data_IF_625726662499
#
_entry.id   IF_625726662499
#
_cell.length_a   1.000
_cell.length_b   1.000
_cell.length_c   1.000
_cell.angle_alpha   90.00
_cell.angle_beta   90.00
_cell.angle_gamma   90.00
#
_symmetry.space_group_name_H-M   'P 1'
#
loop_
_entity.id
_entity.type
_entity.pdbx_description
1 polymer ?
#
# COMPACT_ATOMS: atom_id res chain seq x y z
N UNK A 1 -48.23 1.42 15.75
CA UNK A 1 -47.67 3.13 15.95
C UNK A 1 -46.98 2.89 16.79
N UNK A 2 -47.16 2.81 18.64
CA UNK A 2 -46.08 3.08 19.10
C UNK A 2 -44.94 2.64 18.93
N UNK A 3 -45.15 1.08 18.75
CA UNK A 3 -43.52 0.50 18.78
C UNK A 3 -42.68 1.04 17.45
N UNK A 4 -43.40 1.66 16.26
CA UNK A 4 -42.42 2.56 15.33
C UNK A 4 -42.15 3.34 15.54
N UNK A 5 -42.90 3.81 16.34
CA UNK A 5 -42.24 5.55 16.92
C UNK A 5 -40.73 5.26 18.06
N UNK A 6 -41.53 4.61 18.97
CA UNK A 6 -40.11 3.97 19.67
C UNK A 6 -38.95 3.39 19.03
N UNK A 7 -38.61 2.50 17.54
CA UNK A 7 -37.87 2.00 17.40
C UNK A 7 -37.42 3.27 16.05
N UNK A 8 -38.01 4.11 15.55
CA UNK A 8 -37.70 5.51 14.72
C UNK A 8 -37.04 6.05 16.00
N UNK A 9 -37.15 6.54 16.84
CA UNK A 9 -36.42 7.58 18.13
C UNK A 9 -35.01 6.90 18.37
N UNK A 10 -35.23 5.05 18.43
CA UNK A 10 -34.24 4.66 19.07
C UNK A 10 -32.97 4.68 17.48
N UNK A 11 -33.23 4.56 17.12
CA UNK A 11 -32.34 4.46 15.63
C UNK A 11 -31.73 5.84 15.22
N UNK A 12 -32.96 6.75 15.40
CA UNK A 12 -31.97 8.12 15.08
C UNK A 12 -31.52 8.52 16.48
N UNK A 13 -31.70 8.14 17.49
CA UNK A 13 -30.23 8.50 18.46
C UNK A 13 -29.03 7.76 18.12
N UNK A 14 -29.11 6.14 17.82
CA UNK A 14 -27.75 5.72 17.12
C UNK A 14 -27.21 6.04 15.78
N UNK A 15 -28.10 6.90 15.22
CA UNK A 15 -27.26 7.50 14.09
C UNK A 15 -27.05 9.05 14.50
N UNK A 16 -27.55 9.59 15.62
CA UNK A 16 -26.95 10.90 16.35
C UNK A 16 -25.67 10.58 16.91
N UNK A 17 -25.89 9.68 17.62
CA UNK A 17 -24.19 9.16 18.39
C UNK A 17 -23.30 8.47 17.58
N UNK A 18 -23.46 7.78 16.69
CA UNK A 18 -22.35 7.66 15.27
C UNK A 18 -22.25 8.33 14.72
N UNK A 19 -22.92 9.61 14.39
CA UNK A 19 -22.54 10.70 14.03
C UNK A 19 -21.29 11.67 14.57
N UNK A 20 -21.55 12.25 16.22
CA UNK A 20 -21.21 12.62 17.11
C UNK A 20 -19.85 11.89 17.24
N UNK A 21 -19.68 10.87 17.06
CA UNK A 21 -18.41 9.86 17.30
C UNK A 21 -17.55 9.87 15.94
N UNK A 22 -18.21 10.11 14.67
CA UNK A 22 -17.08 10.41 13.71
C UNK A 22 -17.03 11.75 13.80
N UNK A 23 -17.25 12.49 14.48
CA UNK A 23 -17.25 13.62 14.26
C UNK A 23 -16.15 13.79 14.94
N UNK A 24 -16.43 13.32 16.41
CA UNK A 24 -15.58 13.91 17.22
C UNK A 24 -13.94 13.26 17.00
N UNK A 25 -13.89 11.97 16.21
CA UNK A 25 -13.07 10.86 15.84
C UNK A 25 -11.78 11.81 15.01
N UNK A 26 -12.72 12.48 13.76
CA UNK A 26 -12.42 13.29 12.93
C UNK A 26 -11.66 14.67 13.27
N UNK A 27 -11.66 15.13 14.14
CA UNK A 27 -11.53 16.37 14.89
C UNK A 27 -10.49 16.23 15.70
N UNK A 28 -9.96 15.10 15.86
CA UNK A 28 -8.67 14.84 16.48
C UNK A 28 -7.48 14.05 15.16
N UNK A 29 -8.07 13.98 14.18
CA UNK A 29 -7.17 13.39 12.56
C UNK A 29 -6.47 14.76 12.50
N UNK A 30 -5.00 14.41 12.64
CA UNK A 30 -4.22 15.10 12.43
C UNK A 30 -4.60 16.21 10.96
N UNK A 31 -4.29 17.67 10.49
CA UNK A 31 -5.00 17.22 9.09
C UNK A 31 -3.72 17.41 8.40
N UNK A 32 -4.42 16.66 7.12
CA UNK A 32 -3.08 16.11 6.09
C UNK A 32 -2.12 17.37 5.85
N UNK A 33 -0.69 16.82 6.39
CA UNK A 33 0.25 17.43 6.07
C UNK A 33 0.16 17.76 4.63
N UNK A 34 0.38 18.36 4.01
CA UNK A 34 0.99 18.76 2.06
C UNK A 34 2.54 17.85 2.80
N UNK A 35 2.70 17.06 2.37
CA UNK A 35 3.76 16.69 1.96
C UNK A 35 4.77 16.84 0.64
N UNK A 36 5.49 18.28 1.05
CA UNK A 36 6.29 18.57 -0.04
C UNK A 36 7.15 17.25 -0.93
N UNK A 37 7.12 17.89 -2.41
CA UNK A 37 8.38 16.55 -3.01
C UNK A 37 9.41 16.61 -2.60
N UNK A 38 10.02 15.57 -1.84
CA UNK A 38 11.69 16.00 -1.34
C UNK A 38 12.29 16.85 -2.52
N UNK A 39 13.53 17.46 -1.45
CA UNK A 39 14.57 18.43 -2.38
C UNK A 39 15.52 17.63 -3.12
N UNK A 40 16.27 17.82 -4.15
CA UNK A 40 16.86 17.40 -4.91
C UNK A 40 18.72 16.55 -4.14
N UNK A 41 18.61 17.06 -2.76
CA UNK A 41 19.21 16.94 -2.33
C UNK A 41 19.58 15.15 -1.56
N UNK A 42 18.17 14.66 -1.71
CA UNK A 42 17.81 13.69 -0.73
C UNK A 42 18.92 12.67 -1.19
N UNK A 43 19.29 11.51 -0.15
CA UNK A 43 20.37 10.47 0.01
C UNK A 43 19.68 9.10 -1.37
N UNK A 44 20.07 9.10 -1.89
CA UNK A 44 19.39 7.70 -2.95
C UNK A 44 19.05 6.35 -1.73
N UNK A 45 18.09 6.01 -2.29
CA UNK A 45 17.55 4.55 -1.79
C UNK A 45 17.28 3.22 -1.98
N UNK A 46 17.14 2.37 -1.55
CA UNK A 46 16.68 1.17 -2.49
C UNK A 46 15.50 0.76 -1.38
N UNK A 47 14.51 0.62 -2.79
CA UNK A 47 13.24 0.23 -1.81
C UNK A 47 12.71 -2.01 -2.21
N UNK A 48 13.03 -2.05 -1.20
CA UNK A 48 12.48 -3.66 -1.16
C UNK A 48 11.56 -3.79 -1.19
N UNK A 49 11.17 -4.66 -2.45
CA UNK A 49 9.15 -5.14 -2.77
C UNK A 49 9.08 -6.56 -2.72
N UNK A 50 8.82 -7.37 -1.35
CA UNK A 50 8.54 -8.54 -1.57
C UNK A 50 6.75 -8.61 -2.28
N UNK A 51 6.83 -9.20 -3.04
CA UNK A 51 5.66 -9.58 -3.94
C UNK A 51 5.48 -11.00 -4.20
N UNK A 52 4.13 -11.70 -4.06
CA UNK A 52 3.46 -12.68 -4.00
C UNK A 52 1.81 -12.84 -4.80
N UNK A 53 1.83 -13.33 -5.88
CA UNK A 53 0.74 -13.52 -6.55
C UNK A 53 0.43 -12.13 -7.23
N UNK A 54 -0.70 -12.26 -8.14
CA UNK A 54 -1.25 -11.01 -8.79
C UNK A 54 -2.44 -10.82 -7.64
N UNK A 55 -3.01 -9.21 -7.40
CA UNK A 55 -3.87 -8.62 -6.56
C UNK A 55 -4.66 -7.47 -7.61
N UNK A 56 -5.57 -7.35 -6.83
CA UNK A 56 -6.37 -6.42 -8.05
C UNK A 56 -5.62 -5.28 -8.16
N UNK A 57 -4.84 -4.39 -7.39
CA UNK A 57 -4.30 -3.43 -7.56
C UNK A 57 -2.49 -3.38 -7.49
N UNK A 58 -2.34 -4.91 -8.27
CA UNK A 58 -0.75 -4.99 -8.82
C UNK A 58 -0.76 -4.63 -9.40
N UNK A 59 -1.25 -3.85 -10.48
CA UNK A 59 -0.46 -3.39 -11.71
C UNK A 59 -0.52 -1.78 -11.27
N UNK A 60 -1.52 -1.21 -10.77
CA UNK A 60 -1.38 0.31 -10.04
C UNK A 60 -0.09 0.40 -9.13
N UNK A 61 0.02 -0.65 -8.41
CA UNK A 61 1.26 -0.62 -7.57
C UNK A 61 2.40 -0.93 -8.01
N UNK A 62 2.71 -1.61 -9.11
CA UNK A 62 3.95 -1.68 -9.98
C UNK A 62 4.00 -0.29 -10.74
N UNK A 63 2.95 0.79 -11.32
CA UNK A 63 3.05 2.06 -11.99
C UNK A 63 3.44 2.97 -10.87
N UNK A 64 3.05 2.98 -9.47
CA UNK A 64 2.82 3.93 -8.52
C UNK A 64 4.84 3.68 -7.85
N UNK A 65 5.58 2.38 -8.25
CA UNK A 65 6.69 2.05 -7.89
C UNK A 65 7.71 3.03 -8.30
N UNK A 66 6.89 3.04 -9.94
CA UNK A 66 8.12 3.04 -10.94
C UNK A 66 7.67 4.78 -11.37
N UNK A 67 7.18 5.31 -10.31
CA UNK A 67 6.53 6.76 -10.34
C UNK A 67 6.63 7.46 -9.15
N UNK A 68 7.56 7.02 -8.08
CA UNK A 68 7.81 8.03 -6.74
C UNK A 68 8.27 9.27 -7.22
N UNK A 69 7.97 10.18 -6.47
CA UNK A 69 8.45 11.68 -6.37
C UNK A 69 10.12 11.68 -5.88
N UNK A 70 10.55 10.52 -5.51
CA UNK A 70 12.01 10.77 -4.68
C UNK A 70 13.47 10.78 -6.20
N UNK A 71 14.07 11.81 -5.67
CA UNK A 71 14.77 12.39 -7.08
C UNK A 71 15.54 10.71 -6.85
N UNK A 72 16.17 9.76 -6.33
CA UNK A 72 16.74 8.73 -6.34
C UNK A 72 16.39 7.17 -5.74
N UNK A 73 15.93 6.77 -6.53
CA UNK A 73 15.92 5.10 -5.95
C UNK A 73 15.96 4.18 -7.05
N UNK A 74 16.14 2.40 -6.24
CA UNK A 74 16.25 1.92 -6.97
C UNK A 74 15.05 0.50 -6.62
N UNK A 75 14.56 -0.14 -7.40
CA UNK A 75 13.30 -1.31 -6.92
C UNK A 75 13.89 -2.43 -7.15
N UNK A 76 13.86 -2.95 -6.02
CA UNK A 76 14.46 -4.55 -5.36
C UNK A 76 13.13 -5.19 -5.43
N UNK A 77 12.39 -6.36 -6.28
CA UNK A 77 11.60 -6.89 -6.57
C UNK A 77 11.92 -8.52 -5.77
N UNK A 78 11.48 -8.99 -4.69
CA UNK A 78 11.26 -10.32 -4.74
C UNK A 78 10.09 -11.06 -4.86
N UNK A 79 10.49 -12.53 -4.96
CA UNK A 79 9.29 -13.46 -5.38
C UNK A 79 9.88 -14.45 -4.81
N UNK A 80 9.28 -15.47 -3.88
CA UNK A 80 9.62 -16.79 -3.52
C UNK A 80 9.85 -18.30 -4.95
N UNK A 81 9.08 -17.81 -6.12
CA UNK A 81 9.45 -18.77 -7.10
C UNK A 81 9.21 -17.94 -8.20
N UNK A 82 9.89 -18.10 -9.35
CA UNK A 82 10.05 -17.92 -10.53
C UNK A 82 9.06 -17.81 -11.70
N UNK A 83 8.35 -19.03 -11.07
CA UNK A 83 6.96 -19.29 -11.73
C UNK A 83 5.55 -18.61 -11.19
N UNK A 84 5.79 -17.98 -9.85
CA UNK A 84 4.92 -16.98 -9.33
C UNK A 84 4.24 -15.94 -10.54
N UNK A 85 2.89 -15.67 -10.52
CA UNK A 85 2.04 -14.88 -11.58
C UNK A 85 2.71 -13.50 -11.61
N UNK A 86 2.84 -13.05 -10.59
CA UNK A 86 3.53 -11.62 -10.76
C UNK A 86 4.65 -11.03 -11.55
N UNK A 87 5.50 -12.33 -11.30
CA UNK A 87 7.06 -12.46 -12.22
C UNK A 87 6.99 -11.50 -13.49
N UNK A 88 6.11 -11.97 -13.80
CA UNK A 88 5.20 -11.21 -15.68
C UNK A 88 4.91 -9.74 -15.57
N UNK A 89 4.23 -9.40 -14.82
CA UNK A 89 4.00 -8.15 -14.30
C UNK A 89 5.03 -7.45 -13.92
N UNK A 90 5.83 -7.61 -13.30
CA UNK A 90 7.39 -7.36 -12.75
C UNK A 90 7.93 -6.87 -13.71
N UNK A 91 8.26 -8.38 -14.91
CA UNK A 91 9.15 -7.96 -15.83
C UNK A 91 8.94 -6.47 -17.17
N UNK A 92 7.17 -6.98 -17.00
CA UNK A 92 7.08 -6.06 -18.24
C UNK A 92 6.72 -4.52 -17.74
N UNK A 93 6.65 -4.15 -15.94
CA UNK A 93 7.05 -3.13 -15.33
C UNK A 93 8.50 -2.65 -15.60
N UNK A 94 9.64 -3.59 -15.27
CA UNK A 94 11.03 -3.00 -15.38
C UNK A 94 10.85 -2.75 -17.43
N UNK A 95 10.64 -3.12 -18.22
CA UNK A 95 10.72 -2.62 -19.18
C UNK A 95 10.07 -1.64 -19.89
N UNK A 96 9.35 -1.42 -19.13
CA UNK A 96 8.95 -0.19 -19.77
C UNK A 96 9.25 1.21 -18.40
N UNK A 97 9.92 1.29 -18.01
CA UNK A 97 10.40 1.96 -16.88
C UNK A 97 12.05 2.17 -16.89
N UNK A 98 12.80 1.82 -18.48
CA UNK A 98 14.08 1.68 -17.94
C UNK A 98 15.14 2.88 -17.41
N UNK A 99 14.05 4.19 -17.18
CA UNK A 99 15.29 5.03 -16.44
C UNK A 99 15.23 4.79 -15.26
N UNK A 100 14.70 3.75 -14.18
CA UNK A 100 14.62 3.44 -12.65
C UNK A 100 15.32 1.92 -12.66
N UNK A 101 16.09 2.12 -11.93
CA UNK A 101 17.57 0.84 -12.01
C UNK A 101 16.16 -0.05 -11.08
N UNK A 102 15.85 -0.98 -11.74
CA UNK A 102 15.45 -2.29 -10.66
C UNK A 102 15.60 -3.70 -11.52
N UNK A 103 15.72 -4.69 -10.50
CA UNK A 103 15.96 -5.81 -10.82
C UNK A 103 14.96 -6.71 -10.03
N UNK A 104 14.39 -8.17 -10.05
CA UNK A 104 13.83 -8.97 -9.78
C UNK A 104 14.49 -9.96 -9.26
N UNK A 105 14.36 -10.55 -7.70
CA UNK A 105 14.93 -11.46 -6.87
C UNK A 105 14.41 -12.69 -7.08
N UNK A 106 14.94 -13.74 -7.34
CA UNK A 106 13.73 -14.99 -6.90
C UNK A 106 14.57 -15.96 -5.68
N UNK A 107 14.12 -16.43 -4.52
CA UNK A 107 14.40 -17.04 -3.82
C UNK A 107 13.69 -17.38 -2.70
N UNK A 108 13.82 -18.13 -1.57
CA UNK A 108 12.87 -18.38 -0.45
C UNK A 108 13.91 -19.17 0.57
N UNK A 109 15.69 -18.20 1.17
CA UNK A 109 16.09 -18.31 1.83
C UNK A 109 14.88 -18.28 3.48
N UNK A 110 14.56 -19.25 3.77
CA UNK A 110 13.59 -19.39 5.31
C UNK A 110 15.00 -19.56 6.54
N UNK A 111 15.07 -18.11 6.95
CA UNK A 111 15.76 -18.12 8.49
C UNK A 111 14.90 -18.70 9.59
N UNK A 112 13.82 -18.70 9.40
CA UNK A 112 12.75 -18.88 10.68
C UNK A 112 11.88 -20.27 10.41
N UNK A 113 11.03 -20.52 11.45
CA UNK A 113 9.26 -21.10 11.41
C UNK A 113 8.56 -20.01 11.27
N UNK A 114 8.86 -18.83 11.32
CA UNK A 114 7.70 -17.68 11.45
C UNK A 114 8.10 -16.81 9.90
N UNK A 115 6.78 -17.03 9.51
CA UNK A 115 7.05 -16.77 7.93
C UNK A 115 7.08 -15.22 7.57
N UNK A 116 6.52 -14.24 8.93
CA UNK A 116 6.71 -13.11 8.74
C UNK A 116 8.11 -12.30 8.63
N UNK A 117 9.09 -13.34 9.26
CA UNK A 117 10.69 -13.40 9.33
C UNK A 117 11.42 -13.32 7.51
N UNK A 118 10.89 -14.35 7.21
CA UNK A 118 11.10 -15.09 5.95
C UNK A 118 10.59 -13.82 4.45
N UNK A 119 9.48 -12.89 4.76
CA UNK A 119 9.18 -11.92 3.66
C UNK A 119 10.08 -11.23 3.16
#
# INVERSE_FOLDING_TARGET
MELTLAAAFVSLALLFSNLASILFASSRLKPRRVIHPPSSKQPPVSIVVPSRGVEPFTQETLDRAFSLDWPRYELIFCVAHAEDPVVKLINAAIARFPNVPARLLVGDDRISANPKLNN
#
